data_IF_567898023996
#
_entry.id   IF_567898023996
#
_cell.length_a   1.000
_cell.length_b   1.000
_cell.length_c   1.000
_cell.angle_alpha   90.00
_cell.angle_beta   90.00
_cell.angle_gamma   90.00
#
_symmetry.space_group_name_H-M   'P 1'
#
loop_
_entity.id
_entity.type
_entity.pdbx_description
1 polymer ?
#
# COMPACT_ATOMS: atom_id res chain seq x y z
N UNK A 1 -10.55 8.90 31.55
CA UNK A 1 -9.64 7.74 31.69
C UNK A 1 -9.21 6.80 33.20
N UNK A 2 -9.73 6.04 33.80
CA UNK A 2 -9.55 5.89 35.31
C UNK A 2 -8.39 4.74 34.58
N UNK A 3 -7.09 4.64 35.11
CA UNK A 3 -5.80 3.79 34.84
C UNK A 3 -6.03 2.35 35.68
N UNK A 4 -6.34 1.17 35.21
CA UNK A 4 -6.07 0.11 35.66
C UNK A 4 -5.13 -0.07 36.94
N UNK A 5 -5.05 -0.70 37.73
CA UNK A 5 -3.83 -1.16 38.92
C UNK A 5 -3.11 -1.87 38.55
N UNK A 6 -1.58 -1.24 38.39
CA UNK A 6 -0.25 -1.95 38.06
C UNK A 6 -0.33 -3.35 38.25
N UNK A 7 -0.53 -4.32 39.41
CA UNK A 7 -0.57 -5.16 39.75
C UNK A 7 -1.34 -6.24 38.86
N UNK A 8 -2.54 -5.63 38.28
CA UNK A 8 -3.38 -6.42 37.32
C UNK A 8 -2.60 -6.71 35.68
N UNK A 9 -2.41 -5.42 35.29
CA UNK A 9 -1.59 -5.62 34.57
C UNK A 9 -0.22 -6.30 34.48
N UNK A 10 0.20 -6.59 35.13
CA UNK A 10 1.72 -7.46 35.07
C UNK A 10 1.21 -8.98 35.01
N UNK A 11 -0.26 -9.29 35.42
CA UNK A 11 -0.78 -10.57 35.51
C UNK A 11 -1.56 -10.72 34.13
N UNK A 12 -1.61 -9.94 32.98
CA UNK A 12 -2.20 -9.75 31.89
C UNK A 12 -1.21 -9.99 31.44
N UNK A 13 0.21 -9.76 31.66
CA UNK A 13 1.22 -8.89 30.97
C UNK A 13 2.21 -9.01 29.61
N UNK A 14 1.72 -10.25 28.68
CA UNK A 14 2.16 -10.71 27.74
C UNK A 14 1.01 -11.49 26.53
N UNK A 15 0.72 -12.22 27.06
CA UNK A 15 -0.12 -13.17 25.80
C UNK A 15 -1.66 -11.95 25.84
N UNK A 16 -2.09 -11.23 27.02
CA UNK A 16 -3.86 -10.73 26.86
C UNK A 16 -3.67 -9.48 26.08
N UNK A 17 -2.62 -8.44 26.62
CA UNK A 17 -1.95 -7.62 25.86
C UNK A 17 -1.41 -7.55 24.39
N UNK A 18 -0.78 -8.72 23.80
CA UNK A 18 -0.90 -8.81 22.47
C UNK A 18 -1.71 -9.69 21.74
N UNK A 19 -2.99 -10.24 22.63
CA UNK A 19 -4.35 -10.52 21.72
C UNK A 19 -4.91 -8.97 22.27
N UNK A 20 -5.04 -7.97 22.85
CA UNK A 20 -5.52 -6.96 22.48
C UNK A 20 -5.01 -5.91 22.00
N UNK A 21 -3.36 -5.70 21.66
CA UNK A 21 -2.96 -5.41 20.22
C UNK A 21 -3.41 -5.72 18.93
N UNK A 22 -3.19 -7.11 18.42
CA UNK A 22 -3.69 -7.72 17.40
C UNK A 22 -4.42 -7.35 16.75
N UNK A 23 -5.69 -6.48 16.94
CA UNK A 23 -6.44 -5.69 16.37
C UNK A 23 -6.16 -4.32 16.01
N UNK A 24 -4.73 -3.66 16.90
CA UNK A 24 -4.40 -2.36 16.34
C UNK A 24 -3.29 -2.93 15.48
N UNK A 25 -2.60 -3.73 15.52
CA UNK A 25 -1.39 -4.32 14.62
C UNK A 25 -1.93 -4.50 13.57
N UNK A 26 -3.26 -5.10 13.55
CA UNK A 26 -3.90 -5.79 12.09
C UNK A 26 -4.06 -4.17 11.09
N UNK A 27 -4.62 -3.69 11.90
CA UNK A 27 -5.43 -1.78 11.31
C UNK A 27 -3.90 -1.67 11.01
N UNK A 28 -3.01 -0.95 12.00
CA UNK A 28 -1.56 -0.43 11.52
C UNK A 28 -1.51 -1.33 10.01
N UNK A 29 -1.08 -2.56 9.99
CA UNK A 29 -0.92 -3.33 8.83
C UNK A 29 -1.52 -3.17 7.48
N UNK A 30 -2.93 -2.98 8.00
CA UNK A 30 -4.02 -2.25 6.84
C UNK A 30 -3.78 -1.11 6.26
N UNK A 31 -3.53 -0.38 7.30
CA UNK A 31 -3.30 1.18 6.97
C UNK A 31 -1.68 1.00 6.38
N UNK A 32 -0.73 0.49 6.41
CA UNK A 32 0.52 0.30 5.41
C UNK A 32 0.23 -0.47 4.67
N UNK A 33 -0.41 -1.10 4.03
CA UNK A 33 -1.14 -1.90 3.08
C UNK A 33 -1.82 -0.62 2.19
N UNK A 34 -2.71 0.52 2.56
CA UNK A 34 -3.30 1.22 1.91
C UNK A 34 -2.48 2.97 1.39
N UNK A 35 -1.29 2.60 2.15
CA UNK A 35 0.06 3.78 1.82
C UNK A 35 0.67 3.19 0.70
N UNK A 36 0.74 2.35 0.89
CA UNK A 36 1.55 1.28 -0.20
C UNK A 36 0.72 1.01 -1.81
N UNK A 37 -0.07 1.29 -2.13
CA UNK A 37 -1.46 1.35 -2.67
C UNK A 37 -1.63 2.62 -3.25
N UNK A 38 -1.26 3.94 -2.45
CA UNK A 38 -1.60 4.87 -2.84
C UNK A 38 -0.27 5.13 -3.68
N UNK A 39 1.03 5.05 -2.74
CA UNK A 39 2.05 4.96 -3.65
C UNK A 39 2.29 4.58 -4.79
N UNK A 40 1.90 3.50 -5.41
CA UNK A 40 1.58 2.60 -6.73
C UNK A 40 0.98 3.66 -7.24
N UNK A 41 -0.39 4.01 -6.77
CA UNK A 41 -1.27 5.10 -7.90
C UNK A 41 -0.63 6.60 -8.09
N UNK A 42 0.40 6.89 -7.07
CA UNK A 42 1.24 8.19 -7.68
C UNK A 42 1.62 8.08 -8.38
N UNK A 43 2.64 6.53 -8.31
CA UNK A 43 3.41 6.70 -9.46
C UNK A 43 2.86 6.48 -11.19
N UNK A 44 1.75 5.71 -10.94
CA UNK A 44 1.17 4.63 -12.15
C UNK A 44 1.17 6.76 -12.74
N UNK A 45 0.43 8.02 -12.12
CA UNK A 45 0.55 9.34 -12.44
C UNK A 45 1.49 10.00 -13.33
N UNK A 46 2.30 9.70 -12.66
CA UNK A 46 3.99 10.69 -12.78
C UNK A 46 4.24 9.86 -13.83
N UNK A 47 3.94 8.34 -14.44
CA UNK A 47 4.39 7.59 -15.55
C UNK A 47 3.23 7.84 -16.61
N UNK A 48 2.17 8.27 -16.27
CA UNK A 48 1.28 8.86 -17.33
C UNK A 48 1.33 10.35 -18.00
N UNK A 49 1.79 10.87 -17.35
CA UNK A 49 2.64 12.37 -17.64
C UNK A 49 4.32 11.89 -18.34
N UNK A 50 4.66 11.00 -18.25
CA UNK A 50 5.90 11.20 -18.48
C UNK A 50 5.66 10.50 -20.46
N UNK A 51 4.92 9.64 -20.51
CA UNK A 51 4.01 8.90 -21.51
C UNK A 51 3.29 9.72 -22.52
N UNK A 52 2.57 11.16 -21.74
CA UNK A 52 2.46 12.40 -22.60
C UNK A 52 3.57 13.20 -23.08
N UNK A 53 5.00 13.57 -21.95
CA UNK A 53 5.40 14.01 -22.66
C UNK A 53 6.54 13.44 -23.54
N UNK A 54 6.96 12.02 -23.31
CA UNK A 54 7.73 11.46 -24.49
C UNK A 54 6.82 11.46 -25.64
N UNK A 55 5.68 11.67 -25.98
CA UNK A 55 4.57 11.51 -27.03
C UNK A 55 4.58 12.87 -27.80
N UNK A 56 4.95 14.10 -26.65
CA UNK A 56 5.15 15.95 -27.41
C UNK A 56 6.28 15.87 -28.10
N UNK A 57 7.61 14.79 -27.74
CA UNK A 57 8.86 14.99 -28.19
C UNK A 57 8.77 14.81 -29.66
N UNK A 58 9.38 15.84 -30.53
CA UNK A 58 9.94 15.48 -32.00
C UNK A 58 11.43 15.07 -32.05
N UNK A 59 11.79 14.42 -32.63
CA UNK A 59 11.10 13.17 -33.34
C UNK A 59 10.39 12.81 -32.23
N UNK A 60 9.39 11.52 -32.28
CA UNK A 60 9.11 11.03 -31.19
C UNK A 60 9.78 9.74 -31.33
N UNK A 61 9.92 9.23 -29.62
CA UNK A 61 10.94 7.94 -29.71
C UNK A 61 9.43 6.89 -28.72
N UNK A 62 9.47 6.49 -30.15
CA UNK A 62 8.39 5.16 -29.98
C UNK A 62 9.01 3.99 -29.00
N UNK A 63 10.41 3.80 -28.84
CA UNK A 63 10.89 2.84 -27.90
C UNK A 63 10.53 3.56 -26.73
N UNK A 64 11.48 4.24 -25.98
CA UNK A 64 10.36 5.15 -25.19
C UNK A 64 9.75 5.42 -24.66
N UNK A 65 8.85 5.05 -25.67
CA UNK A 65 7.29 5.19 -24.90
C UNK A 65 6.62 3.55 -24.89
N UNK A 66 7.27 3.13 -25.63
CA UNK A 66 6.77 1.49 -25.45
C UNK A 66 7.31 1.20 -24.22
N UNK A 67 8.22 1.61 -23.56
CA UNK A 67 8.69 1.55 -22.19
C UNK A 67 7.60 1.30 -21.21
N UNK A 68 7.58 3.12 -21.10
CA UNK A 68 6.93 3.73 -20.69
C UNK A 68 5.74 3.65 -20.34
N UNK A 69 4.75 2.77 -21.11
CA UNK A 69 3.46 2.11 -21.25
C UNK A 69 3.82 0.77 -20.77
N UNK A 70 4.79 -0.23 -21.00
CA UNK A 70 5.28 -1.50 -20.22
C UNK A 70 4.99 -1.27 -18.72
N UNK A 71 6.02 -0.38 -18.88
CA UNK A 71 6.10 0.11 -16.63
C UNK A 71 4.90 0.59 -16.09
N UNK A 72 3.99 0.93 -17.23
CA UNK A 72 2.39 1.87 -16.60
C UNK A 72 1.51 0.41 -16.10
N UNK A 73 1.42 -0.91 -17.29
CA UNK A 73 1.27 -1.75 -16.83
C UNK A 73 1.66 -2.67 -15.88
N UNK A 74 2.66 -2.76 -15.86
CA UNK A 74 3.04 -3.42 -14.55
C UNK A 74 3.03 -3.06 -13.64
N UNK A 75 2.92 -1.53 -13.08
CA UNK A 75 2.34 -0.80 -11.99
C UNK A 75 0.91 -1.12 -11.83
N UNK A 76 -0.02 -0.57 -12.94
CA UNK A 76 -1.59 -1.27 -12.57
C UNK A 76 -1.48 -2.96 -12.28
N UNK A 77 -0.88 -3.30 -12.63
CA UNK A 77 -1.12 -5.24 -12.06
C UNK A 77 -0.74 -5.02 -11.20
N UNK A 78 0.20 -4.89 -10.55
CA UNK A 78 0.83 -4.60 -8.95
C UNK A 78 0.16 -4.29 -7.73
N UNK A 79 -0.74 -2.97 -8.73
CA UNK A 79 -1.61 -2.12 -7.74
C UNK A 79 -3.14 -3.44 -7.31
N UNK A 80 -3.51 -3.89 -8.74
CA UNK A 80 -4.82 -5.02 -8.48
C UNK A 80 -3.97 -6.24 -7.48
N UNK A 81 -2.79 -6.82 -7.75
CA UNK A 81 -2.33 -7.51 -6.72
C UNK A 81 -2.32 -7.46 -5.13
N UNK A 82 -1.95 -5.96 -5.33
CA UNK A 82 -1.96 -5.37 -3.67
C UNK A 82 -3.20 -5.39 -3.03
N UNK A 83 -3.99 -4.74 -4.02
CA UNK A 83 -5.50 -4.54 -3.19
C UNK A 83 -6.39 -6.15 -2.91
N UNK A 84 -5.79 -6.91 -3.86
CA UNK A 84 -6.42 -8.65 -3.90
C UNK A 84 -5.70 -9.10 -2.69
N UNK A 85 -4.55 -8.80 -2.27
CA UNK A 85 -3.75 -9.46 -0.85
C UNK A 85 -4.37 -8.51 0.09
N UNK A 86 -4.77 -7.06 0.08
CA UNK A 86 -5.51 -6.00 1.41
C UNK A 86 -6.74 -6.88 1.88
N UNK A 87 -7.50 -7.22 0.54
CA UNK A 87 -9.23 -7.50 0.56
C UNK A 87 -8.91 -9.53 1.49
N UNK A 88 -8.42 -10.32 0.95
CA UNK A 88 -7.83 -11.68 1.68
C UNK A 88 -7.08 -11.86 2.83
N UNK A 89 -6.21 -10.57 3.46
CA UNK A 89 -5.81 -10.53 4.32
C UNK A 89 -6.61 -9.89 5.97
N UNK A 90 -7.51 -8.89 5.11
CA UNK A 90 -8.30 -7.83 5.78
C UNK A 90 -9.75 -8.08 4.89
N UNK A 91 -10.42 -9.52 5.43
CA UNK A 91 -11.83 -9.53 5.10
C UNK A 91 -12.52 -8.65 5.93
N UNK A 92 -13.70 -7.98 5.31
CA UNK A 92 -13.91 -7.49 6.55
C UNK A 92 -15.32 -8.02 7.59
#
# INVERSE_FOLDING_TARGET
MKLKPFKELLKMGKEKIEQSLAPVRALQAMRQAEVKIAEIEEKIITQESKVMETASTHPVDFDCMIKALDELALMERRKKQFEKIKNEMFPE
#
